data_IF_105220196611
#
_entry.id   IF_105220196611
#
_cell.length_a   1.000
_cell.length_b   1.000
_cell.length_c   1.000
_cell.angle_alpha   90.00
_cell.angle_beta   90.00
_cell.angle_gamma   90.00
#
_symmetry.space_group_name_H-M   'P 1'
#
loop_
_entity.id
_entity.type
_entity.pdbx_description
1 polymer ?
#
# COMPACT_ATOMS: atom_id res chain seq x y z
N UNK A 1 38.11 -15.51 21.47
CA UNK A 1 37.21 -14.23 21.60
C UNK A 1 36.00 -15.15 21.43
N UNK A 2 34.71 -15.35 22.39
CA UNK A 2 33.37 -16.14 22.15
C UNK A 2 32.66 -15.59 21.65
N UNK A 3 32.12 -15.81 20.63
CA UNK A 3 31.02 -15.23 19.65
C UNK A 3 29.55 -15.63 20.64
N UNK A 4 28.89 -14.29 21.28
CA UNK A 4 27.81 -14.75 22.30
C UNK A 4 26.59 -14.79 21.08
N UNK A 5 25.54 -15.65 21.48
CA UNK A 5 24.44 -16.03 20.05
C UNK A 5 23.90 -14.55 20.20
N UNK A 6 22.99 -14.49 19.71
CA UNK A 6 22.25 -12.89 19.31
C UNK A 6 20.82 -13.62 19.66
N UNK A 7 20.38 -13.32 20.83
CA UNK A 7 18.88 -13.67 21.02
C UNK A 7 18.00 -12.84 20.00
N UNK A 8 17.74 -14.21 18.96
CA UNK A 8 16.44 -14.31 18.52
C UNK A 8 15.50 -14.39 19.40
N UNK A 9 14.54 -13.10 19.51
CA UNK A 9 13.64 -13.09 20.62
C UNK A 9 12.47 -13.40 19.71
N UNK A 10 12.41 -14.70 18.88
CA UNK A 10 10.99 -15.07 18.66
C UNK A 10 9.95 -14.87 19.66
N UNK A 11 9.02 -14.31 19.39
CA UNK A 11 7.93 -14.18 20.76
C UNK A 11 7.41 -15.74 20.60
N UNK A 12 6.80 -16.16 21.47
CA UNK A 12 6.66 -17.51 21.22
C UNK A 12 4.91 -18.01 20.55
N UNK A 13 4.99 -18.95 19.78
CA UNK A 13 3.58 -18.95 19.36
C UNK A 13 2.56 -19.05 19.95
N UNK A 14 1.26 -18.76 19.41
CA UNK A 14 0.23 -19.12 20.08
C UNK A 14 -0.16 -20.30 20.32
N UNK A 15 -0.90 -20.25 21.33
CA UNK A 15 -1.43 -21.96 22.00
C UNK A 15 -3.00 -21.58 21.78
N UNK A 16 -3.93 -22.59 21.50
CA UNK A 16 -5.25 -22.72 21.65
C UNK A 16 -5.68 -21.64 22.61
N UNK A 17 -5.64 -21.76 23.76
CA UNK A 17 -5.73 -20.49 24.79
C UNK A 17 -5.62 -19.16 24.29
N UNK A 18 -4.51 -18.98 23.69
CA UNK A 18 -4.06 -17.71 23.01
C UNK A 18 -5.36 -17.42 22.29
N UNK A 19 -5.90 -17.86 21.39
CA UNK A 19 -6.71 -17.45 20.05
C UNK A 19 -7.90 -17.72 20.80
N UNK A 20 -8.30 -18.34 22.08
CA UNK A 20 -9.49 -17.68 23.16
C UNK A 20 -9.56 -16.73 23.52
N UNK A 21 -8.48 -16.25 24.27
CA UNK A 21 -8.66 -15.13 24.50
C UNK A 21 -8.37 -13.95 23.79
N UNK A 22 -7.83 -14.19 22.75
CA UNK A 22 -8.06 -13.18 21.17
C UNK A 22 -9.00 -13.36 21.27
N UNK A 23 -9.70 -14.28 20.73
CA UNK A 23 -11.83 -13.88 20.45
C UNK A 23 -12.07 -13.11 21.49
N UNK A 24 -12.23 -13.69 22.64
CA UNK A 24 -13.06 -13.04 24.00
C UNK A 24 -12.55 -11.72 24.28
N UNK A 25 -11.83 -11.15 23.94
CA UNK A 25 -11.20 -9.77 24.17
C UNK A 25 -12.01 -8.86 23.91
N UNK A 26 -11.79 -7.85 25.26
CA UNK A 26 -13.10 -6.69 25.02
C UNK A 26 -12.67 -5.21 23.42
N UNK A 27 -13.01 -6.41 22.82
CA UNK A 27 -12.51 -5.16 21.52
C UNK A 27 -13.63 -3.59 21.47
N UNK A 28 -14.69 -3.59 21.92
CA UNK A 28 -15.71 -2.91 21.84
C UNK A 28 -15.38 -2.11 22.71
N UNK A 29 -14.26 -1.91 24.16
CA UNK A 29 -14.41 -0.79 25.06
C UNK A 29 -12.94 -0.32 24.75
N UNK A 30 -11.43 -1.05 24.14
CA UNK A 30 -10.73 -0.60 23.90
C UNK A 30 -10.78 0.86 22.95
N UNK A 31 -10.56 1.85 23.87
CA UNK A 31 -10.53 3.35 22.58
C UNK A 31 -9.14 3.39 22.34
N UNK A 32 -8.10 2.92 22.70
CA UNK A 32 -6.59 3.05 21.57
C UNK A 32 -6.43 2.16 20.73
N UNK A 33 -7.20 1.12 20.74
CA UNK A 33 -7.59 0.33 19.70
C UNK A 33 -8.24 0.43 19.04
N UNK A 34 -9.26 1.17 19.20
CA UNK A 34 -10.31 1.38 17.98
C UNK A 34 -9.91 2.84 17.35
N UNK A 35 -9.19 3.83 17.78
CA UNK A 35 -8.65 5.25 17.65
C UNK A 35 -7.88 4.36 16.22
N UNK A 36 -7.21 3.32 16.32
CA UNK A 36 -5.80 2.56 16.03
C UNK A 36 -6.68 2.14 14.44
N UNK A 37 -7.35 1.74 14.96
CA UNK A 37 -8.30 0.71 13.51
C UNK A 37 -9.01 1.97 12.46
N UNK A 38 -9.53 2.76 13.18
CA UNK A 38 -10.16 4.64 12.10
C UNK A 38 -9.09 4.57 11.62
N UNK A 39 -7.77 4.84 12.28
CA UNK A 39 -6.97 5.51 11.38
C UNK A 39 -6.65 4.28 10.11
N UNK A 40 -6.11 3.29 10.81
CA UNK A 40 -5.90 2.33 9.94
C UNK A 40 -6.55 1.59 8.51
N UNK A 41 -7.52 2.20 8.55
CA UNK A 41 -9.29 1.99 8.06
C UNK A 41 -9.14 3.01 6.85
N UNK A 42 -8.22 4.47 6.96
CA UNK A 42 -8.47 5.75 6.25
C UNK A 42 -8.66 6.87 7.04
N UNK A 43 -9.02 6.72 7.96
CA UNK A 43 -9.91 7.91 8.99
C UNK A 43 -11.37 7.64 8.88
N UNK A 44 -11.95 8.50 10.20
CA UNK A 44 -13.46 8.13 10.08
C UNK A 44 -14.09 8.52 8.51
N UNK A 45 -14.04 8.87 7.72
CA UNK A 45 -15.09 9.38 6.62
C UNK A 45 -14.74 8.36 5.11
N UNK A 46 -13.63 7.61 5.79
CA UNK A 46 -13.20 6.60 4.73
C UNK A 46 -13.97 4.93 5.23
N UNK A 47 -14.24 4.97 6.92
CA UNK A 47 -15.47 3.64 7.29
C UNK A 47 -16.38 3.26 6.54
N UNK A 48 -16.32 1.95 5.59
CA UNK A 48 -17.26 1.44 4.95
C UNK A 48 -17.58 -0.04 5.48
N UNK A 49 -19.02 -0.67 5.01
CA UNK A 49 -18.99 -1.92 5.45
C UNK A 49 -18.41 -2.63 4.51
N UNK A 50 -17.49 -2.75 4.39
CA UNK A 50 -16.90 -3.61 3.13
C UNK A 50 -15.80 -4.49 3.38
N UNK A 51 -15.86 -5.95 3.04
CA UNK A 51 -14.73 -7.00 3.38
C UNK A 51 -12.82 -6.47 3.44
N UNK A 52 -13.01 -5.43 2.33
CA UNK A 52 -11.82 -5.35 2.77
C UNK A 52 -10.97 -4.34 4.40
N UNK A 53 -12.53 -3.71 4.75
CA UNK A 53 -12.56 -2.82 6.22
C UNK A 53 -12.50 -3.95 7.20
N UNK A 54 -12.97 -5.15 7.18
CA UNK A 54 -13.25 -6.35 8.19
C UNK A 54 -11.84 -7.03 8.36
N UNK A 55 -11.14 -6.92 7.07
CA UNK A 55 -10.07 -7.67 7.14
C UNK A 55 -8.67 -6.82 7.60
N UNK A 56 -8.56 -5.39 7.48
CA UNK A 56 -8.08 -4.64 7.83
C UNK A 56 -7.87 -4.60 9.66
N UNK A 57 -8.97 -4.72 9.90
CA UNK A 57 -9.98 -4.65 11.61
C UNK A 57 -8.70 -5.88 12.14
N UNK A 58 -9.12 -7.38 11.21
CA UNK A 58 -8.56 -8.84 11.57
C UNK A 58 -7.11 -8.50 12.20
N UNK A 59 -6.16 -8.37 10.95
CA UNK A 59 -5.09 -8.07 11.15
C UNK A 59 -4.51 -6.70 12.25
N UNK A 60 -5.28 -5.78 12.37
CA UNK A 60 -4.93 -4.76 13.30
C UNK A 60 -4.91 -5.33 14.82
N UNK A 61 -6.14 -6.19 14.97
CA UNK A 61 -6.42 -6.95 16.29
C UNK A 61 -5.53 -8.09 16.41
N UNK A 62 -4.76 -8.87 15.37
CA UNK A 62 -3.72 -9.78 15.35
C UNK A 62 -2.48 -8.86 15.69
N UNK A 63 -1.64 -7.44 15.58
CA UNK A 63 -0.89 -6.56 16.15
C UNK A 63 -1.41 -6.61 17.47
N UNK A 64 -2.08 -5.94 17.26
CA UNK A 64 -2.32 -5.61 18.58
C UNK A 64 -2.22 -6.17 19.81
N UNK A 65 -2.77 -7.44 19.63
CA UNK A 65 -2.71 -8.48 20.72
C UNK A 65 -1.80 -9.00 21.08
N UNK A 66 -0.90 -9.10 19.76
CA UNK A 66 0.60 -10.02 20.10
C UNK A 66 1.41 -8.75 20.56
N UNK A 67 1.42 -7.09 20.67
CA UNK A 67 1.76 -6.40 20.68
C UNK A 67 1.66 -6.43 23.36
N UNK A 68 -0.10 -6.68 22.96
CA UNK A 68 -0.37 -6.99 24.46
C UNK A 68 -0.13 -7.92 25.10
N UNK A 69 0.11 -9.08 24.97
CA UNK A 69 0.21 -10.62 25.43
C UNK A 69 1.32 -11.20 25.19
N UNK A 70 2.39 -10.36 24.22
CA UNK A 70 3.53 -10.85 23.92
C UNK A 70 3.90 -12.29 23.11
N UNK A 71 2.76 -12.53 22.99
CA UNK A 71 2.66 -13.74 22.16
C UNK A 71 2.41 -13.46 20.17
N UNK A 72 3.11 -14.37 19.79
CA UNK A 72 2.74 -14.36 18.23
C UNK A 72 1.78 -14.85 18.00
N UNK A 73 0.46 -14.16 16.77
CA UNK A 73 -0.54 -14.59 16.84
C UNK A 73 -0.30 -14.85 14.99
N UNK A 74 -0.25 -16.04 14.55
CA UNK A 74 -0.17 -16.63 13.40
C UNK A 74 -1.62 -16.07 12.67
N UNK A 75 -1.84 -15.26 11.73
CA UNK A 75 -3.33 -15.27 10.95
C UNK A 75 -3.56 -16.37 10.31
N UNK A 76 -2.89 -17.42 9.96
CA UNK A 76 -3.69 -18.62 9.24
C UNK A 76 -3.40 -19.92 10.35
N UNK A 77 -3.19 -19.60 11.77
CA UNK A 77 -3.65 -20.29 12.89
C UNK A 77 -5.06 -19.80 13.72
N UNK A 78 -5.23 -18.26 13.38
CA UNK A 78 -6.01 -17.87 13.79
C UNK A 78 -7.30 -18.49 13.04
N UNK A 79 -7.35 -18.21 11.52
CA UNK A 79 -8.25 -18.80 10.43
C UNK A 79 -8.28 -20.38 10.67
N UNK A 80 -7.71 -21.01 11.05
CA UNK A 80 -7.29 -22.60 11.68
C UNK A 80 -8.53 -22.76 12.78
N UNK A 81 -8.52 -22.09 13.60
CA UNK A 81 -8.82 -22.22 15.31
C UNK A 81 -10.41 -21.80 15.00
N UNK A 82 -10.72 -20.68 13.85
CA UNK A 82 -12.27 -20.27 13.81
C UNK A 82 -12.57 -21.11 13.16
N UNK A 83 -12.07 -22.00 11.96
CA UNK A 83 -12.96 -23.38 11.15
C UNK A 83 -13.07 -24.39 11.83
N UNK A 84 -11.93 -24.16 12.87
CA UNK A 84 -11.94 -25.86 14.04
C UNK A 84 -13.72 -25.36 14.86
N UNK A 85 -13.77 -23.97 15.74
CA UNK A 85 -14.53 -24.01 16.32
C UNK A 85 -15.65 -22.90 15.63
N UNK A 86 -16.72 -23.28 14.29
CA UNK A 86 -17.10 -22.89 13.48
C UNK A 86 -18.95 -21.88 14.93
N UNK A 87 -18.63 -22.66 16.07
CA UNK A 87 -19.62 -21.56 16.96
C UNK A 87 -19.32 -20.12 17.62
N UNK A 88 -17.93 -19.92 16.79
CA UNK A 88 -17.35 -18.40 17.61
C UNK A 88 -17.62 -17.74 15.76
N UNK A 89 -18.41 -16.52 15.70
CA UNK A 89 -18.39 -15.62 15.05
C UNK A 89 -17.55 -14.69 14.76
N UNK A 90 -16.62 -14.56 13.75
CA UNK A 90 -15.82 -13.70 13.79
C UNK A 90 -16.31 -12.07 14.33
N UNK A 91 -15.41 -11.54 14.88
CA UNK A 91 -15.67 -10.13 16.23
C UNK A 91 -15.29 -8.57 15.25
N UNK A 92 -14.66 -8.58 14.03
CA UNK A 92 -14.24 -8.15 13.41
C UNK A 92 -15.43 -7.29 12.48
N UNK A 93 -16.44 -8.38 11.56
CA UNK A 93 -17.32 -7.53 11.26
C UNK A 93 -18.32 -6.60 11.77
N UNK A 94 -18.59 -7.34 13.37
CA UNK A 94 -19.55 -6.17 14.36
C UNK A 94 -18.70 -5.03 14.71
N UNK A 95 -17.74 -5.45 14.85
CA UNK A 95 -16.57 -3.93 15.10
C UNK A 95 -16.87 -2.96 14.15
N UNK A 96 -16.82 -3.40 12.86
CA UNK A 96 -16.87 -2.99 11.58
C UNK A 96 -18.44 -2.32 12.09
N UNK A 97 -19.43 -2.86 11.48
CA UNK A 97 -20.57 -2.64 12.17
C UNK A 97 -21.21 -1.11 13.15
N UNK A 98 -19.92 -1.48 14.57
CA UNK A 98 -19.86 -0.91 15.41
C UNK A 98 -19.97 0.76 15.17
N UNK A 99 -18.28 0.95 14.73
CA UNK A 99 -17.55 2.13 14.25
C UNK A 99 -18.61 2.63 13.19
N UNK A 100 -18.79 1.99 12.26
CA UNK A 100 -19.91 3.32 11.21
C UNK A 100 -21.16 3.18 12.05
N UNK A 101 -21.87 2.78 12.46
CA UNK A 101 -22.68 3.08 13.14
C UNK A 101 -22.50 4.51 14.38
N UNK A 102 -21.43 4.63 14.61
CA UNK A 102 -20.94 5.44 15.59
C UNK A 102 -20.31 6.88 14.79
N UNK A 103 -19.96 6.51 13.53
CA UNK A 103 -19.50 7.63 12.48
C UNK A 103 -20.80 8.42 12.11
N UNK A 104 -21.89 7.40 11.77
CA UNK A 104 -22.97 7.96 11.39
C UNK A 104 -23.68 8.85 11.97
N UNK A 105 -24.07 8.20 13.04
CA UNK A 105 -24.11 9.05 14.79
C UNK A 105 -23.70 10.43 14.61
N UNK A 106 -22.21 10.30 14.97
CA UNK A 106 -21.36 11.94 15.11
C UNK A 106 -21.83 12.44 13.92
N UNK A 107 -22.05 11.94 13.17
CA UNK A 107 -22.36 13.24 11.26
C UNK A 107 -23.78 13.68 11.70
N UNK A 108 -24.35 12.76 12.23
CA UNK A 108 -26.23 13.37 12.23
C UNK A 108 -26.03 14.23 13.65
N UNK A 109 -25.24 13.99 14.24
CA UNK A 109 -25.15 15.42 15.35
C UNK A 109 -24.29 16.82 14.84
N UNK A 110 -24.15 16.50 13.90
CA UNK A 110 -22.96 17.83 13.65
C UNK A 110 -23.86 18.58 12.03
N UNK A 111 -24.92 18.00 12.07
CA UNK A 111 -26.22 18.53 10.78
C UNK A 111 -26.70 19.56 11.78
N UNK A 112 -26.95 20.97 11.06
CA UNK A 112 -27.49 21.82 11.56
C UNK A 112 -29.89 21.45 11.85
N UNK A 113 -30.10 21.97 12.70
CA UNK A 113 -31.35 21.73 13.05
C UNK A 113 -32.59 22.09 11.78
N UNK A 114 -32.30 21.40 10.44
CA UNK A 114 -33.67 22.10 9.50
C UNK A 114 -34.69 21.23 10.40
N UNK A 115 -35.89 22.08 9.81
CA UNK A 115 -37.29 21.77 10.20
C UNK A 115 -38.06 20.56 10.23
N UNK A 116 -38.60 19.94 10.74
CA UNK A 116 -39.39 18.53 11.04
C UNK A 116 -39.72 18.27 9.76
N UNK A 117 -39.39 16.97 8.78
CA UNK A 117 -40.04 16.34 8.59
C UNK A 117 -39.38 14.81 9.04
N UNK A 118 -40.22 13.71 9.24
CA UNK A 118 -39.53 12.68 10.26
C UNK A 118 -38.23 12.19 9.03
N UNK A 119 -36.83 11.87 9.32
CA UNK A 119 -36.03 10.97 9.51
C UNK A 119 -36.34 10.11 10.23
N UNK A 120 -36.86 9.16 9.75
CA UNK A 120 -37.10 7.57 9.64
C UNK A 120 -35.23 6.83 9.42
N UNK A 121 -34.61 7.23 10.22
CA UNK A 121 -33.33 6.50 10.42
C UNK A 121 -33.24 4.58 9.87
N UNK A 122 -33.40 4.90 8.34
CA UNK A 122 -33.37 3.20 7.84
C UNK A 122 -32.42 3.17 7.94
N UNK A 123 -31.34 2.83 9.14
CA UNK A 123 -30.29 2.30 8.92
C UNK A 123 -30.43 0.75 7.94
N UNK A 124 -30.90 0.67 6.39
CA UNK A 124 -31.13 -0.15 5.49
C UNK A 124 -29.15 -0.54 5.35
N UNK A 125 -28.88 -1.92 5.83
CA UNK A 125 -28.40 -2.73 5.23
C UNK A 125 -28.21 -2.32 3.82
N UNK A 126 -27.76 -2.09 3.48
CA UNK A 126 -27.34 -2.07 1.78
C UNK A 126 -27.66 -3.75 1.61
N UNK A 127 -28.23 -4.30 0.57
CA UNK A 127 -28.40 -5.46 0.30
C UNK A 127 -26.49 -5.46 -0.19
N UNK A 128 -25.67 -4.68 -0.91
CA UNK A 128 -24.32 -4.88 -1.25
C UNK A 128 -23.39 -4.77 0.56
N UNK A 129 -24.09 -4.46 1.62
CA UNK A 129 -23.30 -4.73 2.40
C UNK A 129 -23.09 -6.07 3.19
N UNK A 130 -24.61 -6.40 3.06
CA UNK A 130 -24.73 -7.86 3.62
C UNK A 130 -24.23 -9.13 2.54
N UNK A 131 -24.20 -9.10 1.33
CA UNK A 131 -23.38 -9.23 0.22
C UNK A 131 -21.97 -9.51 0.55
N UNK A 132 -21.49 -8.22 0.88
CA UNK A 132 -19.43 -8.31 1.21
C UNK A 132 -19.75 -8.84 2.43
N UNK A 133 -20.53 -9.05 3.46
CA UNK A 133 -20.51 -9.77 4.66
C UNK A 133 -20.70 -10.92 4.70
N UNK A 134 -21.33 -11.98 3.76
CA UNK A 134 -21.50 -13.01 2.99
C UNK A 134 -20.35 -13.68 2.97
N UNK A 135 -19.60 -12.54 1.75
CA UNK A 135 -18.70 -13.45 0.99
C UNK A 135 -17.56 -12.86 1.83
N UNK A 136 -17.16 -12.11 2.74
CA UNK A 136 -15.92 -11.72 3.63
C UNK A 136 -15.22 -13.03 4.76
N UNK A 137 -17.26 -13.61 5.28
CA UNK A 137 -17.00 -14.71 6.21
C UNK A 137 -16.87 -15.91 5.32
N UNK A 138 -17.74 -16.21 3.89
CA UNK A 138 -17.08 -17.32 3.23
C UNK A 138 -15.69 -17.81 2.79
N UNK A 139 -14.82 -16.44 2.90
CA UNK A 139 -13.43 -16.20 2.42
C UNK A 139 -12.53 -16.57 3.52
N UNK A 140 -13.06 -15.98 5.11
CA UNK A 140 -12.67 -16.61 6.30
C UNK A 140 -12.22 -17.58 6.50
N UNK A 141 -13.81 -18.50 6.30
CA UNK A 141 -14.08 -19.83 6.79
C UNK A 141 -13.57 -21.50 5.67
N UNK A 142 -13.43 -21.05 4.72
CA UNK A 142 -13.62 -21.82 3.47
C UNK A 142 -13.28 -21.29 2.39
N UNK A 143 -12.07 -19.99 2.74
CA UNK A 143 -10.66 -19.71 2.48
C UNK A 143 -10.14 -20.74 1.89
N UNK A 144 -8.97 -20.74 0.78
CA UNK A 144 -7.46 -21.72 0.69
C UNK A 144 -6.82 -20.79 1.91
N UNK A 145 -6.29 -21.88 2.90
CA UNK A 145 -5.44 -21.68 4.06
C UNK A 145 -4.07 -22.44 3.35
N UNK A 146 -3.43 -21.30 2.65
CA UNK A 146 -1.70 -21.31 1.99
C UNK A 146 -1.27 -21.81 3.22
N UNK A 147 -1.11 -22.92 3.92
CA UNK A 147 0.03 -23.23 4.88
C UNK A 147 0.89 -24.50 4.42
N UNK A 148 2.44 -23.77 3.68
CA UNK A 148 3.05 -24.21 3.26
C UNK A 148 3.68 -24.70 4.67
N UNK A 149 4.11 -26.24 4.78
CA UNK A 149 4.76 -26.51 5.84
C UNK A 149 6.11 -26.10 6.09
N UNK A 150 6.90 -26.06 7.22
CA UNK A 150 7.52 -25.15 7.50
C UNK A 150 8.94 -26.05 6.40
N UNK A 151 8.67 -27.34 6.37
CA UNK A 151 9.40 -28.07 5.63
C UNK A 151 9.52 -27.84 3.88
N UNK A 152 8.31 -27.05 3.37
CA UNK A 152 8.15 -26.25 2.58
C UNK A 152 8.96 -24.73 2.14
N UNK A 153 8.81 -23.88 3.63
CA UNK A 153 9.60 -22.93 3.75
C UNK A 153 11.16 -23.11 3.21
N UNK A 154 11.41 -24.02 3.67
CA UNK A 154 12.95 -24.21 3.90
C UNK A 154 13.08 -24.88 2.34
N UNK A 155 12.47 -25.29 1.47
CA UNK A 155 12.21 -26.03 0.02
C UNK A 155 11.83 -24.43 -0.76
N UNK A 156 11.21 -23.36 -0.61
CA UNK A 156 11.18 -22.52 -1.05
C UNK A 156 12.72 -21.47 -0.93
N UNK A 157 13.23 -21.63 -0.18
CA UNK A 157 14.77 -21.15 0.49
C UNK A 157 15.53 -21.70 -0.58
N UNK A 158 15.20 -22.75 -0.77
CA UNK A 158 16.06 -23.77 -1.39
C UNK A 158 15.69 -23.96 -2.99
N UNK A 159 14.94 -23.42 -3.82
CA UNK A 159 14.52 -23.38 -4.85
C UNK A 159 14.96 -22.26 -4.95
N UNK A 160 15.73 -21.37 -5.16
CA UNK A 160 15.50 -19.84 -5.05
C UNK A 160 16.44 -19.62 -6.56
N UNK A 161 15.59 -18.93 -7.80
CA UNK A 161 15.99 -18.76 -9.08
C UNK A 161 17.64 -18.60 -9.06
N UNK A 162 18.32 -18.04 -9.94
CA UNK A 162 20.08 -18.43 -10.08
C UNK A 162 20.13 -17.22 -10.04
N UNK A 163 19.38 -16.13 -10.49
CA UNK A 163 19.31 -14.67 -9.98
C UNK A 163 19.48 -13.91 -9.10
N UNK A 164 18.63 -14.39 -7.82
CA UNK A 164 18.01 -14.34 -6.92
C UNK A 164 18.88 -14.56 -5.65
N UNK A 165 19.24 -16.09 -6.02
CA UNK A 165 20.58 -16.20 -5.47
C UNK A 165 22.31 -15.67 -5.43
N UNK A 166 22.42 -15.02 -6.88
CA UNK A 166 23.36 -14.32 -7.09
C UNK A 166 23.20 -12.78 -6.43
N UNK A 167 22.07 -12.78 -5.69
CA UNK A 167 21.68 -11.28 -5.32
C UNK A 167 22.55 -10.88 -3.83
N UNK A 168 23.63 -9.59 -3.97
CA UNK A 168 24.52 -9.37 -2.73
C UNK A 168 23.72 -9.39 -1.52
N UNK A 169 23.76 -10.37 -0.52
CA UNK A 169 23.05 -10.33 0.80
C UNK A 169 23.78 -9.17 1.50
N UNK A 170 24.06 -7.91 1.26
CA UNK A 170 24.53 -7.21 1.83
C UNK A 170 23.27 -6.43 2.61
N UNK A 171 23.58 -6.50 3.51
CA UNK A 171 22.72 -5.23 4.73
C UNK A 171 22.54 -3.86 3.47
N UNK A 172 21.06 -3.40 3.71
CA UNK A 172 20.92 -2.56 2.70
C UNK A 172 20.64 -1.34 4.11
N UNK A 173 21.37 -1.62 5.17
CA UNK A 173 21.52 -0.29 6.38
C UNK A 173 22.66 -0.14 6.54
N UNK A 174 23.15 1.17 5.87
CA UNK A 174 24.70 1.70 6.08
C UNK A 174 24.37 2.79 7.55
N UNK A 175 24.48 2.09 8.54
CA UNK A 175 24.50 3.32 10.16
C UNK A 175 24.87 4.31 9.99
N UNK A 176 24.94 5.63 9.31
CA UNK A 176 25.36 6.52 9.75
C UNK A 176 25.42 7.30 11.14
N UNK A 177 25.02 6.55 11.91
CA UNK A 177 24.43 7.30 13.40
C UNK A 177 25.94 7.43 14.28
N UNK A 178 27.08 6.57 13.92
CA UNK A 178 28.24 7.04 14.37
C UNK A 178 28.51 8.30 14.17
N UNK A 179 28.50 8.65 13.03
CA UNK A 179 28.79 10.06 12.44
C UNK A 179 28.34 11.52 12.90
N UNK A 180 27.38 11.18 14.26
CA UNK A 180 26.89 12.28 15.04
C UNK A 180 27.74 12.96 15.91
N UNK A 181 28.84 13.26 15.39
CA UNK A 181 29.66 13.86 16.86
C UNK A 181 31.33 14.79 15.74
N UNK A 182 31.23 15.80 15.33
CA UNK A 182 32.03 16.76 15.71
C UNK A 182 31.56 17.42 13.94
N UNK A 183 31.49 18.86 14.21
CA UNK A 183 31.36 19.73 13.04
C UNK A 183 33.16 20.50 12.79
N UNK A 184 32.80 20.48 11.25
CA UNK A 184 33.57 21.36 10.51
C UNK A 184 35.01 20.87 10.36
N UNK A 185 35.42 20.31 9.02
CA UNK A 185 36.43 20.34 8.40
C UNK A 185 36.62 19.07 7.68
N UNK A 186 36.63 19.87 6.19
CA UNK A 186 37.39 18.85 5.05
C UNK A 186 36.95 16.86 4.94
N UNK A 187 36.19 16.90 4.12
CA UNK A 187 35.31 15.31 3.58
C UNK A 187 36.60 14.66 3.24
N UNK A 188 37.25 14.11 3.79
CA UNK A 188 38.08 12.63 4.03
C UNK A 188 37.69 11.75 4.69
N UNK A 189 36.47 11.14 4.44
CA UNK A 189 36.08 9.54 5.11
C UNK A 189 34.81 9.30 4.52
N UNK A 190 33.84 9.30 3.52
CA UNK A 190 33.45 8.56 2.83
C UNK A 190 34.15 7.81 1.69
N UNK A 191 33.28 6.63 0.94
CA UNK A 191 33.80 6.08 0.03
C UNK A 191 34.44 6.93 -0.76
N UNK A 192 35.44 7.08 -1.46
CA UNK A 192 36.02 7.79 -2.61
C UNK A 192 35.32 7.90 -3.53
N UNK A 193 34.56 9.39 -3.74
CA UNK A 193 33.92 9.44 -4.77
C UNK A 193 34.57 8.89 -6.42
N UNK A 194 33.41 8.18 -7.12
CA UNK A 194 34.32 7.72 -8.27
C UNK A 194 34.79 8.87 -9.30
N UNK A 195 36.07 8.41 -9.40
CA UNK A 195 37.04 9.47 -10.67
C UNK A 195 35.84 10.14 -11.27
N UNK A 196 35.09 9.30 -12.09
CA UNK A 196 34.18 9.76 -13.69
C UNK A 196 32.98 10.83 -12.52
N UNK A 197 32.78 10.87 -11.60
CA UNK A 197 31.76 11.83 -11.12
C UNK A 197 32.20 12.87 -10.63
N UNK A 198 33.79 12.84 -9.93
CA UNK A 198 34.62 13.89 -9.44
C UNK A 198 34.84 14.74 -10.83
N UNK A 199 35.20 14.38 -11.78
CA UNK A 199 35.50 14.99 -13.11
C UNK A 199 34.11 15.56 -13.70
N UNK A 200 33.04 14.64 -13.50
CA UNK A 200 32.06 15.62 -13.66
C UNK A 200 31.54 16.79 -13.01
N UNK A 201 31.82 16.49 -11.43
CA UNK A 201 31.44 17.89 -10.62
C UNK A 201 32.23 19.26 -11.01
N UNK A 202 34.02 18.80 -10.95
CA UNK A 202 34.41 19.55 -12.17
C UNK A 202 34.40 20.31 -13.35
N UNK A 203 34.05 19.68 -14.17
CA UNK A 203 33.01 20.22 -15.20
C UNK A 203 32.37 20.77 -15.39
N UNK A 204 31.02 20.49 -14.26
CA UNK A 204 29.97 21.64 -13.96
C UNK A 204 30.60 22.75 -13.72
N UNK A 205 31.39 22.96 -12.20
CA UNK A 205 31.90 23.77 -11.83
C UNK A 205 32.59 24.83 -12.70
N UNK A 206 33.39 24.03 -13.99
CA UNK A 206 34.42 24.89 -14.36
C UNK A 206 33.32 25.00 -15.56
N UNK A 207 32.33 25.05 -16.00
CA UNK A 207 31.20 25.55 -16.96
C UNK A 207 31.83 24.70 -18.18
N UNK A 208 32.61 23.87 -18.01
CA UNK A 208 32.97 22.75 -19.61
C UNK A 208 31.87 21.57 -19.84
N UNK A 209 31.99 21.30 -21.01
CA UNK A 209 30.83 20.60 -21.59
C UNK A 209 31.04 19.26 -21.07
N UNK A 210 30.17 18.68 -20.57
CA UNK A 210 30.05 17.20 -19.63
C UNK A 210 30.96 15.97 -20.73
N UNK A 211 31.97 15.21 -20.66
CA UNK A 211 31.85 14.13 -21.69
C UNK A 211 30.61 13.22 -21.81
N UNK A 212 30.08 13.35 -23.19
CA UNK A 212 28.95 12.41 -23.46
C UNK A 212 27.50 13.17 -23.62
N UNK A 213 27.40 14.43 -22.83
CA UNK A 213 25.98 15.15 -22.59
C UNK A 213 26.09 15.72 -23.83
N UNK A 214 25.52 15.70 -25.01
CA UNK A 214 25.27 16.69 -26.01
C UNK A 214 23.81 17.77 -25.42
N UNK A 215 24.19 18.78 -25.91
CA UNK A 215 23.48 20.02 -25.38
C UNK A 215 22.28 19.71 -26.30
N UNK A 216 21.02 19.79 -25.32
CA UNK A 216 19.95 19.46 -26.39
C UNK A 216 19.28 20.93 -27.01
N UNK A 217 19.01 21.56 -27.87
CA UNK A 217 18.96 23.13 -28.05
C UNK A 217 17.04 22.75 -27.65
N UNK A 218 16.41 24.27 -26.63
CA UNK A 218 15.05 23.88 -26.90
C UNK A 218 14.12 24.17 -27.85
N UNK A 219 15.04 23.93 -28.89
CA UNK A 219 14.11 23.74 -30.26
C UNK A 219 13.85 22.27 -30.51
N UNK A 220 12.44 22.31 -30.66
CA UNK A 220 12.06 20.65 -31.43
C UNK A 220 12.69 20.69 -32.49
N UNK A 221 13.62 20.53 -33.19
CA UNK A 221 14.06 19.96 -34.55
C UNK A 221 13.32 19.05 -35.07
N UNK A 222 12.23 18.91 -35.41
CA UNK A 222 11.08 17.99 -36.34
C UNK A 222 11.53 17.77 -37.79
N UNK A 223 12.14 16.30 -37.87
CA UNK A 223 12.44 16.09 -39.19
C UNK A 223 11.59 15.81 -39.94
N UNK A 224 11.29 16.63 -41.39
CA UNK A 224 10.59 16.91 -42.00
C UNK A 224 9.83 15.75 -42.39
N UNK A 225 10.65 14.57 -43.13
CA UNK A 225 10.16 13.11 -43.08
C UNK A 225 9.42 11.89 -42.20
N UNK A 226 9.39 12.35 -40.48
CA UNK A 226 9.16 11.60 -39.85
C UNK A 226 7.83 12.36 -39.30
N UNK A 227 6.91 11.89 -39.57
CA UNK A 227 5.11 12.21 -39.04
C UNK A 227 5.02 11.47 -37.95
N UNK A 228 4.87 12.25 -36.86
CA UNK A 228 4.27 12.22 -35.35
C UNK A 228 3.18 10.90 -35.28
N UNK A 229 2.36 11.23 -36.05
CA UNK A 229 1.35 9.80 -35.92
C UNK A 229 1.52 8.77 -36.79
N UNK A 230 1.73 7.32 -36.73
CA UNK A 230 1.54 6.52 -37.59
C UNK A 230 0.66 6.12 -38.31
N UNK A 231 0.53 6.06 -39.34
CA UNK A 231 -0.50 6.13 -40.35
C UNK A 231 -1.48 4.61 -40.48
N UNK A 232 -1.59 3.89 -39.31
CA UNK A 232 -2.01 2.73 -39.19
C UNK A 232 -2.70 2.85 -38.05
N UNK A 233 -3.97 2.65 -38.27
CA UNK A 233 -5.12 2.21 -36.99
C UNK A 233 -4.78 1.72 -36.10
N UNK A 234 -5.00 2.44 -34.77
CA UNK A 234 -4.01 1.63 -33.34
C UNK A 234 -5.29 0.30 -33.20
N UNK A 235 -4.20 -0.97 -32.81
CA UNK A 235 -4.99 -2.05 -32.55
C UNK A 235 -6.13 -1.83 -31.29
N UNK A 236 -7.30 -2.20 -31.63
CA UNK A 236 -8.07 -2.57 -30.88
C UNK A 236 -7.74 -3.10 -29.55
N UNK A 237 -8.09 -2.69 -27.96
CA UNK A 237 -8.06 -3.20 -26.96
C UNK A 237 -8.35 -4.27 -26.70
N UNK A 238 -8.18 -5.42 -25.98
CA UNK A 238 -9.03 -7.03 -26.00
C UNK A 238 -10.58 -6.69 -25.15
N UNK A 239 -10.37 -5.31 -24.17
CA UNK A 239 -11.64 -4.81 -23.49
C UNK A 239 -12.52 -4.43 -24.47
N UNK A 240 -12.29 -3.79 -25.92
CA UNK A 240 -13.43 -3.64 -26.78
C UNK A 240 -14.49 -4.48 -27.05
N UNK A 241 -15.58 -4.71 -26.27
CA UNK A 241 -16.90 -5.48 -26.74
C UNK A 241 -17.30 -4.73 -27.82
N UNK A 242 -17.55 -5.77 -28.99
CA UNK A 242 -18.44 -5.12 -30.00
C UNK A 242 -19.65 -4.26 -29.46
N UNK A 243 -20.09 -3.63 -29.35
CA UNK A 243 -21.51 -2.96 -29.49
C UNK A 243 -21.39 -2.23 -30.34
N UNK A 244 -22.32 -2.68 -31.34
CA UNK A 244 -22.62 -1.37 -32.35
C UNK A 244 -23.65 -0.54 -31.95
N UNK A 245 -22.98 0.43 -32.90
CA UNK A 245 -24.10 1.88 -32.25
C UNK A 245 -24.13 2.92 -31.61
N UNK A 246 -22.85 3.76 -31.37
CA UNK A 246 -23.28 5.15 -31.01
C UNK A 246 -22.12 5.96 -31.78
N UNK A 247 -21.95 6.63 -32.82
CA UNK A 247 -21.40 7.74 -33.61
C UNK A 247 -21.29 8.77 -32.31
N UNK A 248 -20.53 9.13 -31.64
CA UNK A 248 -20.08 10.41 -30.90
C UNK A 248 -19.05 10.74 -31.58
N UNK A 249 -18.95 11.83 -31.66
CA UNK A 249 -18.06 12.84 -32.61
C UNK A 249 -16.90 12.46 -31.58
N UNK A 250 -15.94 12.21 -32.66
CA UNK A 250 -14.26 12.56 -32.20
C UNK A 250 -13.67 13.99 -32.06
N UNK A 251 -13.40 14.51 -30.74
CA UNK A 251 -12.49 15.86 -30.97
C UNK A 251 -12.18 15.67 -32.07
N UNK A 252 -11.98 16.90 -32.75
CA UNK A 252 -11.42 17.24 -33.82
C UNK A 252 -9.94 18.43 -33.34
N UNK A 253 -9.04 17.29 -33.48
CA UNK A 253 -7.42 17.50 -32.89
C UNK A 253 -6.65 18.48 -34.19
N UNK A 254 -7.02 19.00 -35.39
CA UNK A 254 -7.00 19.15 -36.18
C UNK A 254 -6.10 20.50 -36.60
N UNK A 255 -6.51 21.28 -35.21
CA UNK A 255 -5.95 22.42 -34.62
C UNK A 255 -4.26 22.51 -34.12
N UNK A 256 -3.60 21.75 -35.45
CA UNK A 256 -2.19 22.10 -34.91
C UNK A 256 -1.94 24.09 -35.35
N UNK A 257 -1.80 24.85 -34.63
CA UNK A 257 -1.26 25.78 -34.66
C UNK A 257 0.10 26.02 -35.40
N UNK A 258 0.12 26.49 -36.74
CA UNK A 258 1.31 26.73 -37.72
C UNK A 258 2.24 27.64 -37.68
N UNK A 259 1.88 28.53 -36.81
CA UNK A 259 2.58 29.71 -36.68
C UNK A 259 2.91 30.01 -35.06
N UNK A 260 4.02 29.80 -34.74
CA UNK A 260 4.21 30.48 -33.40
C UNK A 260 4.70 31.67 -33.92
N UNK A 261 4.06 32.91 -32.93
CA UNK A 261 4.86 34.15 -33.17
C UNK A 261 6.52 34.42 -33.00
N UNK A 262 7.42 35.06 -33.50
CA UNK A 262 8.38 35.06 -33.75
C UNK A 262 8.66 36.19 -32.28
N UNK A 263 9.09 35.52 -31.37
CA UNK A 263 9.46 36.76 -30.23
C UNK A 263 10.30 38.03 -30.55
N UNK A 264 9.25 39.35 -30.44
CA UNK A 264 10.44 40.64 -30.44
C UNK A 264 11.27 40.65 -29.69
N UNK A 265 12.67 40.88 -30.64
CA UNK A 265 14.07 41.23 -29.62
C UNK A 265 13.38 42.62 -28.86
N UNK A 266 13.91 42.17 -27.81
CA UNK A 266 13.69 43.08 -26.57
C UNK A 266 14.56 44.29 -27.07
N UNK A 267 15.00 45.44 -27.32
CA UNK A 267 15.72 46.57 -27.21
C UNK A 267 15.68 47.36 -25.70
#
# INVERSE_FOLDING_TARGET
METAPVPSTIAPEAGPEDFQRFHEYRWDLDVEFLKGVVLACGGLNALERTGSKAEIILHSRIFYFARLAGVSMPYVGYKRWLRDNRQFKPVDWNLLDLLCDKKDAQLSRRAPPAGSAGSISISRDSPEAQREKDAWFHELYDGGLFDPPAAVQEQLSAAVPSWQAAAPKGDLYVDHRGSAGVEKGKDEGGAPYPERFAQIIEAIQSGKPVEGIQEIPNNIARNPDTTPFGKMAAPKKPWERSSAEAKSAAPDYTTIDKSFPDAEPEH
#
